data_IF_174333494220
#
_entry.id   IF_174333494220
#
_cell.length_a   1.000
_cell.length_b   1.000
_cell.length_c   1.000
_cell.angle_alpha   90.00
_cell.angle_beta   90.00
_cell.angle_gamma   90.00
#
_symmetry.space_group_name_H-M   'P 1'
#
loop_
_entity.id
_entity.type
_entity.pdbx_description
1 polymer ?
#
# COMPACT_ATOMS: atom_id res chain seq x y z
N UNK A 1 -7.59 15.58 15.23
CA UNK A 1 -8.02 15.51 14.45
C UNK A 1 -7.30 15.56 13.39
N UNK A 2 -7.24 15.19 13.05
CA UNK A 2 -6.24 14.54 12.21
C UNK A 2 -6.59 14.46 10.55
N UNK A 3 -6.51 14.34 9.73
CA UNK A 3 -6.20 14.24 8.54
C UNK A 3 -5.99 12.28 8.47
N UNK A 4 -6.40 11.72 8.04
CA UNK A 4 -6.01 10.54 7.38
C UNK A 4 -4.44 9.95 7.64
N UNK A 5 -3.85 9.07 7.70
CA UNK A 5 -2.74 8.79 7.79
C UNK A 5 -2.19 8.68 6.84
N UNK A 6 -0.66 8.70 6.22
CA UNK A 6 -0.16 8.63 4.94
C UNK A 6 1.44 8.16 5.43
N UNK A 7 1.81 7.86 4.23
CA UNK A 7 3.33 7.66 4.11
C UNK A 7 3.90 7.78 2.97
N UNK A 8 5.17 9.14 2.81
CA UNK A 8 5.48 8.83 1.43
C UNK A 8 6.82 8.28 1.10
N UNK A 9 6.98 7.07 0.56
CA UNK A 9 8.67 6.74 -0.07
C UNK A 9 9.02 7.03 -1.22
N UNK A 10 10.26 7.39 -1.04
CA UNK A 10 11.39 7.60 -2.78
C UNK A 10 11.94 6.22 -3.31
N UNK A 11 11.64 6.47 -4.29
CA UNK A 11 12.43 5.28 -4.75
C UNK A 11 13.05 5.77 -6.29
N UNK A 12 13.92 4.78 -6.96
CA UNK A 12 14.27 5.01 -8.20
C UNK A 12 14.05 3.69 -8.85
N UNK A 13 13.76 3.90 -10.24
CA UNK A 13 13.47 2.93 -11.13
C UNK A 13 14.61 2.32 -11.47
N UNK A 14 14.71 0.67 -11.14
CA UNK A 14 15.87 -0.45 -11.40
C UNK A 14 15.66 -0.83 -12.99
N UNK A 15 17.17 -1.04 -13.05
CA UNK A 15 16.47 -1.64 -14.62
C UNK A 15 15.89 -3.08 -14.89
N UNK A 16 15.89 -3.83 -13.78
CA UNK A 16 15.02 -5.47 -13.65
C UNK A 16 13.68 -5.07 -13.76
N UNK A 17 12.95 -4.02 -13.06
CA UNK A 17 12.04 -3.68 -13.06
C UNK A 17 10.98 -3.40 -14.95
N UNK A 18 12.20 -2.96 -15.71
CA UNK A 18 11.39 -2.70 -16.86
C UNK A 18 11.54 -3.79 -17.95
N UNK A 19 9.68 -3.67 -18.83
CA UNK A 19 9.82 -4.26 -19.64
C UNK A 19 10.07 -4.30 -21.12
N UNK A 20 10.18 -4.89 -21.93
CA UNK A 20 11.28 -5.09 -23.40
C UNK A 20 10.77 -3.45 -24.38
N UNK A 21 9.93 -3.04 -23.53
CA UNK A 21 9.27 -1.33 -24.34
C UNK A 21 10.48 -0.28 -23.26
N UNK A 22 11.40 -0.71 -22.49
CA UNK A 22 12.17 0.03 -21.62
C UNK A 22 11.15 1.10 -20.54
N UNK A 23 9.98 0.30 -20.29
CA UNK A 23 8.99 1.16 -19.21
C UNK A 23 8.95 0.15 -18.13
N UNK A 24 8.90 1.14 -16.62
CA UNK A 24 8.28 0.01 -15.73
C UNK A 24 7.55 -0.94 -16.38
N UNK A 25 7.88 -2.18 -16.29
CA UNK A 25 6.44 -3.33 -16.53
C UNK A 25 5.14 -3.28 -15.12
N UNK A 26 4.05 -3.13 -15.89
CA UNK A 26 3.17 -2.48 -15.45
C UNK A 26 2.06 -3.28 -13.92
N UNK A 27 3.27 -4.75 -13.62
CA UNK A 27 2.69 -5.52 -12.75
C UNK A 27 3.87 -5.03 -11.68
N UNK A 28 4.79 -4.23 -11.94
CA UNK A 28 5.63 -3.46 -10.49
C UNK A 28 4.94 -2.78 -9.77
N UNK A 29 3.48 -1.95 -10.34
CA UNK A 29 3.09 -0.96 -9.67
C UNK A 29 2.68 -1.40 -8.33
N UNK A 30 2.21 -2.21 -8.60
CA UNK A 30 1.55 -3.45 -7.48
C UNK A 30 2.77 -3.40 -6.22
N UNK A 31 4.10 -4.10 -6.85
CA UNK A 31 5.08 -3.94 -5.83
C UNK A 31 4.93 -2.46 -5.29
N UNK A 32 5.19 -1.59 -5.75
CA UNK A 32 5.83 -0.15 -5.08
C UNK A 32 4.64 0.34 -4.06
N UNK A 33 3.25 -0.03 -4.20
CA UNK A 33 2.28 0.06 -3.69
C UNK A 33 2.48 -0.69 -2.25
N UNK A 34 3.17 -2.02 -2.48
CA UNK A 34 2.91 -2.98 -1.54
C UNK A 34 4.21 -2.13 -0.62
N UNK A 35 5.42 -1.66 -0.80
CA UNK A 35 6.49 -0.51 -0.38
C UNK A 35 5.80 0.50 0.60
N UNK A 36 4.97 1.10 -0.18
CA UNK A 36 4.14 2.03 0.62
C UNK A 36 3.22 1.69 1.38
N UNK A 37 2.70 0.45 1.27
CA UNK A 37 1.77 0.22 2.35
C UNK A 37 2.42 -0.24 3.46
N UNK A 38 3.97 -0.75 3.44
CA UNK A 38 4.76 -1.52 4.41
C UNK A 38 5.20 -0.45 5.30
N UNK A 39 5.82 0.48 4.54
CA UNK A 39 6.47 2.24 5.02
C UNK A 39 5.06 2.33 6.24
N UNK A 40 3.94 2.86 5.90
CA UNK A 40 2.76 3.22 6.04
C UNK A 40 2.71 2.04 7.36
N UNK A 41 2.45 1.11 7.74
CA UNK A 41 2.44 0.42 8.82
C UNK A 41 3.54 0.41 9.99
N UNK A 42 4.57 0.42 9.40
CA UNK A 42 5.57 0.43 10.32
C UNK A 42 5.82 2.19 10.64
N UNK A 43 5.32 3.25 10.27
CA UNK A 43 5.24 4.10 10.90
C UNK A 43 4.26 4.54 11.72
N UNK A 44 3.22 3.89 11.27
CA UNK A 44 2.06 3.26 12.54
C UNK A 44 2.66 2.80 13.83
N UNK A 45 3.40 1.91 13.69
CA UNK A 45 3.92 1.20 15.18
C UNK A 45 3.35 -0.39 14.70
N UNK A 46 2.91 -0.87 13.34
CA UNK A 46 2.40 -1.99 13.31
C UNK A 46 3.36 -3.11 12.19
N UNK A 47 3.89 -4.26 12.84
CA UNK A 47 4.32 -5.25 12.56
C UNK A 47 3.42 -6.32 12.25
N UNK A 48 3.01 -6.22 11.01
CA UNK A 48 1.65 -7.50 10.81
C UNK A 48 1.91 -8.84 10.69
N UNK A 49 3.75 -9.28 10.75
CA UNK A 49 3.90 -10.89 10.86
C UNK A 49 3.85 -10.92 12.05
N UNK A 50 3.98 -10.10 13.26
CA UNK A 50 4.32 -10.13 14.88
C UNK A 50 3.09 -10.43 15.11
N UNK A 51 1.80 -9.33 14.23
CA UNK A 51 0.71 -9.50 14.88
C UNK A 51 -0.10 -10.51 15.13
N UNK A 52 0.14 -11.22 13.44
CA UNK A 52 -0.10 -12.63 13.31
C UNK A 52 0.45 -13.84 13.85
N UNK A 53 1.70 -13.68 14.77
CA UNK A 53 2.21 -14.93 15.48
C UNK A 53 1.77 -14.62 17.14
N UNK A 54 0.79 -13.37 17.14
CA UNK A 54 0.59 -13.09 18.57
C UNK A 54 -0.97 -13.23 18.93
N UNK A 55 -1.56 -12.96 17.62
CA UNK A 55 -3.12 -12.91 17.42
C UNK A 55 -3.73 -13.88 16.45
N UNK A 56 -3.33 -14.68 15.49
CA UNK A 56 -3.36 -15.43 14.47
C UNK A 56 -4.63 -14.65 13.99
N UNK A 57 -4.38 -13.04 13.65
CA UNK A 57 -5.12 -12.34 12.31
C UNK A 57 -4.36 -11.77 11.28
N UNK A 58 -4.57 -12.34 10.18
CA UNK A 58 -3.50 -11.72 9.13
C UNK A 58 -5.12 -11.06 8.20
N UNK A 59 -4.23 -10.04 7.53
CA UNK A 59 -5.20 -9.27 6.68
C UNK A 59 -4.65 -9.39 5.23
N UNK A 60 -5.73 -10.43 4.44
CA UNK A 60 -5.19 -10.97 2.89
C UNK A 60 -5.88 -9.80 1.73
N UNK A 61 -5.34 -9.67 1.13
CA UNK A 61 -5.42 -8.07 -0.32
C UNK A 61 -6.87 -8.79 -0.79
N UNK A 62 -7.84 -8.09 -0.84
CA UNK A 62 -8.87 -8.53 -1.84
C UNK A 62 -9.30 -7.75 -2.49
N UNK A 63 -8.93 -6.81 -3.31
CA UNK A 63 -9.21 -6.23 -4.35
C UNK A 63 -8.20 -5.13 -4.43
N UNK A 64 -7.08 -5.06 -5.49
CA UNK A 64 -6.66 -3.78 -5.84
C UNK A 64 -7.21 -3.44 -6.99
N UNK A 65 -6.80 -1.79 -7.40
CA UNK A 65 -7.05 -1.03 -8.41
C UNK A 65 -5.66 -0.55 -9.07
N UNK A 66 -5.70 -0.02 -10.05
CA UNK A 66 -4.71 0.29 -11.03
C UNK A 66 -4.84 1.15 -11.79
N UNK A 67 -3.98 2.16 -12.20
CA UNK A 67 -4.70 3.44 -12.91
C UNK A 67 -3.37 4.24 -13.61
N UNK A 68 -2.68 3.28 -14.78
CA UNK A 68 -1.93 4.02 -15.40
C UNK A 68 -1.90 5.53 -16.04
N UNK A 69 -1.33 6.71 -15.61
CA UNK A 69 -1.27 7.91 -16.36
C UNK A 69 -0.10 8.25 -17.54
N UNK A 70 1.06 7.62 -16.94
CA UNK A 70 2.24 8.30 -17.21
C UNK A 70 3.41 7.24 -16.96
N UNK A 71 3.81 6.89 -17.62
CA UNK A 71 5.05 5.93 -17.61
C UNK A 71 6.45 6.29 -17.07
N UNK A 72 6.52 5.33 -16.22
CA UNK A 72 8.16 5.21 -15.38
C UNK A 72 9.14 4.39 -16.32
N UNK A 73 10.08 5.28 -16.43
CA UNK A 73 11.46 4.81 -16.98
C UNK A 73 12.69 4.52 -16.00
N UNK A 74 13.72 4.02 -16.96
CA UNK A 74 14.54 3.88 -16.23
C UNK A 74 15.04 4.78 -15.23
N UNK A 75 15.91 4.70 -14.15
CA UNK A 75 16.41 5.83 -13.14
C UNK A 75 15.44 6.72 -12.69
N UNK A 76 14.38 7.23 -13.40
CA UNK A 76 13.54 7.85 -12.81
C UNK A 76 13.01 7.72 -11.66
N UNK A 77 13.62 8.66 -10.53
CA UNK A 77 12.70 8.99 -9.66
C UNK A 77 11.68 9.90 -9.14
N UNK A 78 10.91 8.78 -7.96
CA UNK A 78 9.60 8.47 -8.02
C UNK A 78 9.25 9.07 -6.30
N UNK A 79 8.08 9.54 -6.34
CA UNK A 79 7.70 8.96 -4.69
C UNK A 79 6.33 8.18 -4.69
N UNK A 80 5.83 7.44 -3.94
CA UNK A 80 4.72 6.25 -3.63
C UNK A 80 3.97 7.05 -2.49
N UNK A 81 3.22 7.08 -2.40
CA UNK A 81 1.87 7.90 -1.26
C UNK A 81 1.12 7.05 -1.33
N UNK A 82 0.99 6.30 0.31
CA UNK A 82 0.12 5.38 0.90
C UNK A 82 -0.91 6.25 1.65
N UNK A 83 -2.44 6.19 1.49
CA UNK A 83 -2.91 7.03 2.46
C UNK A 83 -4.29 5.77 2.81
N UNK A 84 -4.26 6.23 4.27
CA UNK A 84 -5.13 4.79 5.08
C UNK A 84 -7.05 5.80 4.54
N UNK A 85 -7.40 5.08 3.72
CA UNK A 85 -8.77 5.95 3.35
C UNK A 85 -10.17 5.15 4.30
N UNK A 86 -10.03 4.25 5.05
CA UNK A 86 -10.80 3.76 5.99
C UNK A 86 -10.13 2.49 6.51
N UNK A 87 -10.68 2.77 8.09
CA UNK A 87 -10.02 1.27 8.88
C UNK A 87 -11.02 0.43 9.12
N UNK A 88 -12.25 1.01 9.44
CA UNK A 88 -13.50 0.48 10.17
C UNK A 88 -13.78 -1.03 9.60
N UNK A 89 -14.30 -1.79 8.50
CA UNK A 89 -14.68 -3.14 8.21
C UNK A 89 -13.62 -3.62 7.27
N UNK A 90 -12.61 -2.75 6.60
CA UNK A 90 -11.72 -2.75 6.04
C UNK A 90 -10.60 -2.14 6.00
N UNK A 91 -9.51 -2.72 5.41
CA UNK A 91 -8.08 -1.53 5.42
C UNK A 91 -8.31 -0.88 4.21
N UNK A 92 -8.80 0.14 3.62
CA UNK A 92 -8.72 0.47 2.06
C UNK A 92 -7.51 1.72 2.48
N UNK A 93 -6.28 1.64 1.32
CA UNK A 93 -5.70 2.77 0.81
C UNK A 93 -5.50 3.04 -0.30
N UNK A 94 -5.28 4.43 -0.26
CA UNK A 94 -5.25 4.93 -1.54
C UNK A 94 -3.63 4.83 -1.71
N UNK A 95 -3.48 4.93 -2.89
CA UNK A 95 -1.52 5.09 -3.55
C UNK A 95 -2.33 6.17 -4.63
N UNK A 96 -0.54 6.80 -4.73
CA UNK A 96 -0.58 7.85 -5.60
C UNK A 96 1.40 7.63 -6.22
N UNK A 97 1.28 7.69 -7.29
CA UNK A 97 2.99 7.85 -8.25
C UNK A 97 2.97 9.07 -8.58
N UNK A 98 4.20 9.67 -8.12
CA UNK A 98 4.58 10.90 -8.68
C UNK A 98 6.20 11.48 -8.92
N UNK A 99 6.25 11.37 -10.48
CA UNK A 99 7.70 11.99 -10.40
C UNK A 99 8.28 13.27 -9.58
N UNK A 100 9.46 12.81 -8.99
CA UNK A 100 10.38 13.83 -8.15
C UNK A 100 10.57 14.73 -9.22
N UNK A 101 10.89 15.01 -10.61
CA UNK A 101 11.85 16.01 -11.63
C UNK A 101 10.76 17.09 -11.65
N UNK A 102 9.41 16.83 -11.80
CA UNK A 102 8.29 17.31 -12.51
C UNK A 102 6.83 17.25 -11.62
N UNK A 103 6.55 16.47 -10.72
CA UNK A 103 5.82 16.54 -9.81
C UNK A 103 4.65 15.84 -10.41
N UNK A 104 4.63 15.34 -11.49
CA UNK A 104 3.77 14.58 -12.32
C UNK A 104 2.99 13.59 -11.96
N UNK A 105 1.70 13.15 -11.61
CA UNK A 105 1.42 11.86 -11.53
C UNK A 105 1.33 11.06 -12.35
N UNK A 106 1.95 9.48 -11.81
CA UNK A 106 2.38 8.67 -13.10
C UNK A 106 1.22 7.15 -12.64
N UNK A 107 0.81 7.54 -11.73
CA UNK A 107 -0.21 5.92 -11.17
C UNK A 107 -0.66 6.52 -9.72
N UNK A 108 -2.08 6.06 -10.06
CA UNK A 108 -3.56 6.29 -8.70
C UNK A 108 -3.67 4.14 -8.27
N UNK A 109 -3.87 4.35 -7.27
CA UNK A 109 -4.05 3.08 -7.04
C UNK A 109 -4.82 3.04 -5.79
N UNK A 110 -5.90 1.76 -5.28
CA UNK A 110 -6.18 1.62 -4.33
C UNK A 110 -5.77 0.07 -3.99
N UNK A 111 -6.09 -0.52 -2.96
CA UNK A 111 -6.23 -1.74 -2.19
C UNK A 111 -7.30 -1.82 -0.77
N UNK A 112 -7.73 -2.92 -0.68
CA UNK A 112 -8.38 -3.24 0.11
C UNK A 112 -7.93 -4.87 0.76
N UNK A 113 -8.18 -4.57 2.16
CA UNK A 113 -7.60 -5.79 2.73
C UNK A 113 -8.64 -6.46 4.13
N UNK A 114 -9.07 -6.98 4.55
CA UNK A 114 -9.83 -7.48 5.38
C UNK A 114 -8.98 -8.34 6.36
N UNK A 115 -10.00 -8.24 7.95
CA UNK A 115 -9.05 -9.38 8.75
C UNK A 115 -9.81 -10.69 8.53
N UNK A 116 -8.88 -11.49 8.88
CA UNK A 116 -9.40 -12.88 8.96
C UNK A 116 -8.30 -13.89 9.84
N UNK A 117 -9.58 -14.95 10.12
CA UNK A 117 -8.83 -15.42 11.63
C UNK A 117 -8.15 -16.62 11.28
N UNK A 118 -7.00 -17.36 11.76
CA UNK A 118 -6.71 -18.71 11.45
C UNK A 118 -6.47 -19.42 12.43
N UNK A 119 -6.84 -20.37 12.15
CA UNK A 119 -6.84 -21.19 11.33
C UNK A 119 -8.16 -21.39 10.78
N UNK A 120 -9.38 -21.36 11.24
CA UNK A 120 -10.68 -20.97 10.75
C UNK A 120 -10.79 -20.13 9.25
N UNK A 121 -9.99 -19.19 8.64
CA UNK A 121 -10.00 -18.83 7.69
C UNK A 121 -11.26 -17.67 7.91
N UNK A 122 -11.64 -17.02 9.10
CA UNK A 122 -13.25 -16.33 9.31
C UNK A 122 -12.74 -15.29 8.91
N UNK A 123 -13.60 -14.61 7.90
CA UNK A 123 -13.52 -13.39 8.08
C UNK A 123 -14.01 -12.57 8.82
N UNK A 124 -13.27 -11.63 9.75
CA UNK A 124 -14.25 -10.72 11.05
C UNK A 124 -15.09 -9.80 9.96
N UNK A 125 -16.10 -9.49 10.84
CA UNK A 125 -16.89 -8.34 10.54
C UNK A 125 -16.24 -6.63 10.99
N UNK A 126 -15.38 -6.68 12.02
CA UNK A 126 -14.02 -5.14 11.74
C UNK A 126 -13.03 -5.45 12.04
N UNK A 127 -12.42 -4.73 11.78
CA UNK A 127 -11.01 -4.83 11.77
C UNK A 127 -10.58 -4.26 13.47
N UNK A 128 -9.64 -5.52 13.37
CA UNK A 128 -9.58 -5.36 15.23
C UNK A 128 -9.15 -3.73 15.97
N UNK A 129 -9.99 -3.51 16.63
CA UNK A 129 -9.52 -2.05 17.58
C UNK A 129 -8.62 -1.30 17.55
N UNK A 130 -7.11 -2.19 18.18
CA UNK A 130 -6.07 -1.91 18.37
C UNK A 130 -5.69 -1.45 16.82
N UNK A 131 -5.99 -2.48 15.86
CA UNK A 131 -4.82 -1.92 14.26
C UNK A 131 -5.95 -0.95 14.01
N UNK A 132 -6.95 -0.46 13.89
CA UNK A 132 -7.73 0.61 13.39
C UNK A 132 -7.41 1.83 14.32
N UNK A 133 -6.99 2.25 15.88
CA UNK A 133 -6.97 3.21 16.21
C UNK A 133 -5.56 3.62 15.99
N UNK A 134 -4.19 2.45 15.67
CA UNK A 134 -2.81 2.50 15.56
C UNK A 134 -3.03 3.52 13.67
N UNK A 135 -3.99 2.97 12.71
CA UNK A 135 -4.45 3.86 11.72
C UNK A 135 -5.01 5.25 12.00
N UNK A 136 -5.46 5.70 13.00
CA UNK A 136 -6.24 6.70 12.92
C UNK A 136 -7.50 6.90 12.73
N UNK A 137 -8.41 5.32 13.18
CA UNK A 137 -9.52 5.17 13.26
C UNK A 137 -10.40 4.65 14.15
#
# INVERSE_FOLDING_TARGET
MGGNKSCDVKLTVPFHDLDPMHMVWHGNYLKYFDIARSALFAKSGLDLFSYFNRTNYYFPITKTTTKHIASLRYLDEFSCKATVVEAQYKIVMAFQIRLLENNQICAKGSSEQVAVKYPEKEIMFEIPEDIRKALGF
#
